data_IF_531017422813
#
_entry.id   IF_531017422813
#
_cell.length_a   1.000
_cell.length_b   1.000
_cell.length_c   1.000
_cell.angle_alpha   90.00
_cell.angle_beta   90.00
_cell.angle_gamma   90.00
#
_symmetry.space_group_name_H-M   'P 1'
#
loop_
_entity.id
_entity.type
_entity.pdbx_description
1 polymer ?
#
# COMPACT_ATOMS: atom_id res chain seq x y z
N UNK A 1 29.56 13.44 9.94
CA UNK A 1 28.44 13.17 10.23
C UNK A 1 28.41 13.37 11.79
N UNK A 2 27.76 14.53 12.79
CA UNK A 2 27.62 13.90 13.88
C UNK A 2 26.09 13.04 14.05
N UNK A 3 25.99 11.82 14.59
CA UNK A 3 24.98 11.54 14.94
C UNK A 3 23.91 12.48 15.89
N UNK A 4 23.10 12.46 15.63
CA UNK A 4 22.18 12.96 16.30
C UNK A 4 21.49 12.16 17.10
N UNK A 5 20.99 12.00 18.55
CA UNK A 5 20.39 11.28 19.32
C UNK A 5 18.71 10.36 18.40
N UNK A 6 18.48 9.52 18.93
CA UNK A 6 16.71 9.79 18.46
C UNK A 6 15.74 11.04 18.91
N UNK A 7 16.10 11.00 20.53
CA UNK A 7 15.35 12.18 20.65
C UNK A 7 15.51 14.00 19.92
N UNK A 8 16.86 13.90 19.24
CA UNK A 8 17.26 14.71 18.72
C UNK A 8 16.66 14.70 16.88
N UNK A 9 16.80 13.70 16.25
CA UNK A 9 15.84 13.36 15.11
C UNK A 9 14.35 13.52 15.11
N UNK A 10 13.60 13.34 16.47
CA UNK A 10 12.19 13.51 16.47
C UNK A 10 12.04 14.55 16.26
N UNK A 11 13.21 15.63 17.44
CA UNK A 11 12.98 17.55 17.05
C UNK A 11 12.76 17.88 15.99
N UNK A 12 13.94 17.64 15.24
CA UNK A 12 14.10 17.50 13.59
C UNK A 12 12.88 17.40 12.88
N UNK A 13 12.11 16.08 12.85
CA UNK A 13 11.08 15.74 11.99
C UNK A 13 9.73 16.28 12.48
N UNK A 14 9.73 16.72 13.73
CA UNK A 14 8.54 17.43 14.33
C UNK A 14 8.60 18.56 13.52
N UNK A 15 9.80 19.36 13.39
CA UNK A 15 9.49 20.84 13.10
C UNK A 15 9.87 20.88 11.69
N UNK A 16 10.02 20.00 10.80
CA UNK A 16 9.65 19.75 9.39
C UNK A 16 8.70 19.61 8.77
N UNK A 17 7.89 18.20 10.25
CA UNK A 17 6.48 18.31 9.90
C UNK A 17 5.69 19.41 9.62
N UNK A 18 5.74 20.33 10.61
CA UNK A 18 4.67 21.10 10.84
C UNK A 18 5.12 21.95 9.80
N UNK A 19 6.30 22.42 8.96
CA UNK A 19 6.30 23.27 7.75
C UNK A 19 5.96 22.66 6.42
N UNK A 20 5.74 21.31 6.41
CA UNK A 20 5.57 20.54 5.28
C UNK A 20 4.28 20.63 5.33
N UNK A 21 3.20 20.08 6.49
CA UNK A 21 1.82 19.67 6.86
C UNK A 21 1.28 20.03 5.75
N UNK A 22 1.03 21.33 5.50
CA UNK A 22 0.12 22.20 4.46
C UNK A 22 0.47 20.99 2.91
N UNK A 23 1.09 21.78 2.54
CA UNK A 23 1.97 20.60 0.85
C UNK A 23 1.32 19.61 1.07
N UNK A 24 2.03 18.62 2.27
CA UNK A 24 0.87 17.08 2.27
C UNK A 24 0.10 16.64 2.29
N UNK A 25 -0.93 18.13 3.02
CA UNK A 25 -2.24 17.51 3.03
C UNK A 25 -2.83 18.12 1.80
N UNK A 26 -2.25 18.99 1.25
CA UNK A 26 -3.07 18.64 -0.57
C UNK A 26 -2.61 17.94 -1.28
N UNK A 27 -1.21 17.26 -0.79
CA UNK A 27 -0.88 16.19 -1.71
C UNK A 27 -1.92 14.94 -1.49
N UNK A 28 -2.27 15.38 -0.11
CA UNK A 28 -3.08 13.67 0.10
C UNK A 28 -4.69 13.74 -0.31
N UNK A 29 -5.31 15.21 0.04
CA UNK A 29 -6.55 15.76 -0.52
C UNK A 29 -6.51 15.23 -2.24
N UNK A 30 -5.54 15.77 -3.15
CA UNK A 30 -5.54 15.51 -4.62
C UNK A 30 -5.70 14.27 -4.50
N UNK A 31 -4.49 13.66 -3.90
CA UNK A 31 -4.79 11.86 -4.33
C UNK A 31 -5.71 11.51 -4.14
N UNK A 32 -6.12 11.43 -3.30
CA UNK A 32 -7.72 10.85 -2.89
C UNK A 32 -8.85 11.50 -3.48
N UNK A 33 -9.15 12.85 -4.12
CA UNK A 33 -10.19 12.79 -5.04
C UNK A 33 -9.55 12.36 -6.28
N UNK A 34 -8.39 12.05 -6.88
CA UNK A 34 -7.96 11.27 -7.94
C UNK A 34 -8.34 9.78 -8.02
N UNK A 35 -8.20 9.60 -6.90
CA UNK A 35 -8.92 8.06 -6.27
C UNK A 35 -10.31 7.82 -6.82
N UNK A 36 -10.81 8.52 -6.16
CA UNK A 36 -13.02 8.69 -6.25
C UNK A 36 -12.74 9.08 -7.66
N UNK A 37 -12.09 9.92 -8.50
CA UNK A 37 -12.53 9.67 -10.03
C UNK A 37 -12.27 8.65 -10.36
N UNK A 38 -11.01 7.90 -10.30
CA UNK A 38 -11.26 6.33 -10.83
C UNK A 38 -12.07 5.60 -10.70
N UNK A 39 -12.33 5.63 -9.13
CA UNK A 39 -13.52 4.71 -8.88
C UNK A 39 -14.93 5.29 -9.67
N UNK A 40 -15.55 6.22 -9.51
CA UNK A 40 -16.97 6.74 -10.24
C UNK A 40 -16.67 6.12 -11.55
N UNK A 41 -15.64 6.75 -12.29
CA UNK A 41 -15.86 6.70 -13.77
C UNK A 41 -15.55 5.13 -14.01
N UNK A 42 -15.15 4.19 -13.26
CA UNK A 42 -14.95 2.61 -13.72
C UNK A 42 -16.22 1.72 -12.88
N UNK A 43 -16.94 2.79 -12.30
CA UNK A 43 -18.03 1.95 -12.10
C UNK A 43 -19.58 2.46 -12.78
N UNK A 44 -19.44 4.37 -13.46
CA UNK A 44 -19.95 4.85 -14.27
C UNK A 44 -20.04 3.45 -15.55
N UNK A 45 -19.23 2.71 -15.87
CA UNK A 45 -18.76 2.13 -17.29
C UNK A 45 -19.83 1.05 -16.97
N UNK A 46 -19.64 0.65 -15.39
CA UNK A 46 -20.56 -1.08 -15.28
C UNK A 46 -21.95 -0.87 -15.45
N UNK A 47 -22.59 0.54 -15.19
CA UNK A 47 -23.67 0.44 -14.84
C UNK A 47 -24.67 0.72 -16.10
N UNK A 48 -24.84 0.22 -16.96
CA UNK A 48 -25.31 -0.05 -18.68
C UNK A 48 -25.55 -1.66 -18.50
N UNK A 49 -24.57 -2.26 -18.38
CA UNK A 49 -24.33 -3.65 -18.20
C UNK A 49 -24.75 -4.53 -17.18
N UNK A 50 -25.17 -3.66 -15.77
CA UNK A 50 -26.05 -4.20 -14.61
C UNK A 50 -27.25 -3.69 -15.32
N UNK A 51 -27.79 -2.78 -16.17
CA UNK A 51 -29.40 -2.01 -16.58
C UNK A 51 -29.35 -3.73 -17.27
N UNK A 52 -28.94 -4.20 -18.52
CA UNK A 52 -28.87 -4.92 -19.35
C UNK A 52 -29.24 -6.28 -19.03
N UNK A 53 -28.83 -6.62 -18.10
CA UNK A 53 -28.78 -8.42 -17.13
C UNK A 53 -27.88 -8.95 -18.05
N UNK A 54 -27.05 -9.21 -18.85
CA UNK A 54 -26.20 -9.59 -19.59
C UNK A 54 -24.89 -9.72 -18.54
N UNK A 55 -25.09 -11.28 -17.91
CA UNK A 55 -24.20 -11.72 -16.71
C UNK A 55 -23.34 -11.70 -17.57
N UNK A 56 -23.09 -12.64 -19.34
CA UNK A 56 -22.17 -13.03 -19.43
C UNK A 56 -20.70 -11.83 -19.91
N UNK A 57 -21.49 -10.56 -20.28
CA UNK A 57 -20.66 -9.40 -20.64
C UNK A 57 -20.16 -8.74 -19.25
N UNK A 58 -21.32 -8.92 -17.99
CA UNK A 58 -20.98 -8.22 -17.53
C UNK A 58 -19.67 -8.25 -16.39
N UNK A 59 -19.63 -9.89 -16.20
CA UNK A 59 -18.53 -10.62 -15.28
C UNK A 59 -17.26 -10.08 -16.18
N UNK A 60 -16.69 -10.37 -16.81
CA UNK A 60 -15.37 -9.78 -17.80
C UNK A 60 -15.08 -8.84 -17.55
N UNK A 61 -16.31 -7.54 -17.94
CA UNK A 61 -15.81 -6.57 -18.07
C UNK A 61 -15.87 -5.84 -17.16
N UNK A 62 -16.84 -6.33 -15.42
CA UNK A 62 -16.14 -5.82 -14.33
C UNK A 62 -14.85 -6.42 -13.86
N UNK A 63 -14.62 -7.48 -14.22
CA UNK A 63 -13.10 -8.30 -14.02
C UNK A 63 -12.24 -6.93 -14.47
N UNK A 64 -12.30 -6.81 -16.06
CA UNK A 64 -11.10 -5.57 -16.80
C UNK A 64 -10.87 -4.40 -16.10
N UNK A 65 -12.32 -4.01 -15.65
CA UNK A 65 -12.02 -2.40 -15.30
C UNK A 65 -11.81 -2.54 -13.94
N UNK A 66 -11.65 -3.52 -13.23
CA UNK A 66 -10.90 -3.55 -11.97
C UNK A 66 -9.56 -3.78 -11.74
N UNK A 67 -9.20 -4.60 -12.86
CA UNK A 67 -7.56 -4.50 -13.27
C UNK A 67 -7.49 -2.92 -13.69
N UNK A 68 -7.97 -2.11 -14.39
CA UNK A 68 -7.53 -0.77 -15.05
C UNK A 68 -8.00 -0.28 -13.78
N UNK A 69 -8.68 -0.14 -12.92
CA UNK A 69 -8.26 0.98 -11.71
C UNK A 69 -8.08 0.61 -10.63
N UNK A 70 -7.57 -0.70 -10.62
CA UNK A 70 -6.48 -0.76 -9.62
C UNK A 70 -4.49 -0.61 -10.09
N UNK A 71 -4.68 -0.63 -11.80
CA UNK A 71 -3.69 -0.28 -12.10
C UNK A 71 -3.39 1.79 -12.29
N UNK A 72 -4.66 2.41 -11.94
CA UNK A 72 -4.68 3.70 -11.90
C UNK A 72 -4.20 4.59 -10.56
N UNK A 73 -4.56 3.36 -9.44
CA UNK A 73 -4.56 3.56 -8.09
C UNK A 73 -3.44 3.52 -7.68
N UNK A 74 -2.67 2.24 -8.13
CA UNK A 74 -0.93 2.13 -8.48
C UNK A 74 -0.66 3.62 -8.70
N UNK A 75 -0.35 3.83 -9.59
CA UNK A 75 -0.13 4.51 -10.04
C UNK A 75 -0.45 5.94 -9.50
N UNK A 76 -1.23 6.59 -9.08
CA UNK A 76 -1.70 7.93 -8.20
C UNK A 76 -1.18 7.64 -6.91
N UNK A 77 -0.81 6.44 -6.33
CA UNK A 77 0.15 5.96 -5.03
C UNK A 77 1.32 6.45 -5.17
N UNK A 78 2.22 5.76 -6.46
CA UNK A 78 3.04 6.49 -6.61
C UNK A 78 3.34 7.77 -6.96
N UNK A 79 2.52 8.13 -7.85
CA UNK A 79 2.55 9.19 -7.92
C UNK A 79 2.95 10.29 -6.66
N UNK A 80 1.41 10.46 -6.21
CA UNK A 80 1.87 11.43 -4.92
C UNK A 80 2.85 10.80 -3.63
N UNK A 81 3.27 9.74 -3.51
CA UNK A 81 4.70 8.91 -2.61
C UNK A 81 5.92 9.69 -3.45
N UNK A 82 5.74 9.77 -4.93
CA UNK A 82 7.17 10.81 -5.29
C UNK A 82 6.99 12.46 -5.08
N UNK A 83 5.96 12.95 -5.40
CA UNK A 83 6.03 14.41 -4.77
C UNK A 83 6.10 14.25 -3.47
N UNK A 84 5.94 13.71 -2.24
CA UNK A 84 6.08 13.84 -1.28
C UNK A 84 7.17 13.83 -0.36
N UNK A 85 8.23 12.70 -1.49
CA UNK A 85 9.47 12.57 -0.97
C UNK A 85 9.99 13.46 -1.22
N UNK A 86 9.74 13.72 -2.88
CA UNK A 86 10.80 14.93 -3.57
C UNK A 86 10.33 16.12 -2.82
N UNK A 87 9.43 16.65 -2.44
CA UNK A 87 9.38 18.02 -1.19
C UNK A 87 10.36 17.86 -0.14
N UNK A 88 10.35 16.41 0.60
CA UNK A 88 11.53 16.34 1.52
C UNK A 88 12.86 16.45 1.78
N UNK A 89 13.41 16.89 -0.42
CA UNK A 89 14.66 16.98 -1.01
C UNK A 89 14.65 18.67 -0.96
N UNK A 90 13.69 18.57 -1.52
CA UNK A 90 13.68 20.40 -1.81
C UNK A 90 12.27 21.43 -1.48
N UNK A 91 12.30 21.32 -0.26
CA UNK A 91 11.25 22.11 0.69
C UNK A 91 10.46 23.02 0.20
N UNK A 92 11.45 24.16 -1.20
CA UNK A 92 10.96 25.46 -1.54
C UNK A 92 10.21 25.30 -2.97
N UNK A 93 10.63 23.82 -3.60
CA UNK A 93 9.90 24.09 -4.47
C UNK A 93 8.35 24.19 -4.71
N UNK A 94 7.79 25.26 -5.69
CA UNK A 94 6.55 24.73 -5.43
C UNK A 94 5.89 22.81 -5.90
N UNK A 95 4.66 23.23 -5.39
CA UNK A 95 4.04 21.66 -5.63
C UNK A 95 3.75 21.03 -7.56
N UNK A 96 3.58 22.03 -7.94
CA UNK A 96 3.24 21.93 -9.67
C UNK A 96 4.43 21.94 -10.04
N UNK A 97 5.44 22.11 -9.81
CA UNK A 97 6.93 21.80 -10.62
C UNK A 97 7.13 20.40 -10.47
N UNK A 98 6.89 20.06 -8.72
CA UNK A 98 7.70 18.86 -8.06
C UNK A 98 6.58 18.05 -9.07
N UNK A 99 5.43 18.32 -8.88
CA UNK A 99 4.48 17.14 -9.77
C UNK A 99 4.55 16.70 -11.33
N UNK A 100 5.17 18.15 -12.07
CA UNK A 100 5.86 18.09 -13.47
C UNK A 100 6.82 16.66 -13.55
N UNK A 101 7.84 17.54 -12.04
CA UNK A 101 9.03 16.56 -12.54
C UNK A 101 9.27 15.50 -12.01
N UNK A 102 7.75 14.67 -11.15
CA UNK A 102 8.12 13.56 -10.89
C UNK A 102 6.64 12.49 -11.92
N UNK A 103 6.49 12.81 -13.04
CA UNK A 103 5.81 12.47 -14.09
C UNK A 103 6.98 11.12 -14.89
N UNK A 104 7.90 11.34 -14.81
CA UNK A 104 9.05 10.86 -15.61
C UNK A 104 9.42 9.69 -14.55
N UNK A 105 9.38 9.46 -13.31
CA UNK A 105 9.67 8.81 -12.30
C UNK A 105 8.37 7.73 -12.08
N UNK A 106 7.39 8.07 -12.17
CA UNK A 106 6.15 8.02 -11.72
C UNK A 106 6.33 5.96 -12.18
N UNK A 107 6.17 5.44 -13.51
CA UNK A 107 6.49 4.33 -14.27
C UNK A 107 7.45 3.47 -13.72
N UNK A 108 8.27 4.56 -13.40
CA UNK A 108 9.67 3.83 -12.60
C UNK A 108 9.54 3.33 -11.19
N UNK A 109 8.68 4.01 -10.49
CA UNK A 109 8.28 3.65 -9.01
C UNK A 109 7.51 2.46 -8.90
N UNK A 110 6.25 2.97 -9.95
CA UNK A 110 4.90 1.92 -10.37
C UNK A 110 5.75 0.24 -10.68
N UNK A 111 6.55 -0.19 -11.16
CA UNK A 111 7.57 -1.00 -11.78
C UNK A 111 8.22 -1.17 -10.09
N UNK A 112 8.39 -0.90 -9.49
CA UNK A 112 9.34 -0.55 -8.23
C UNK A 112 8.79 -1.57 -7.05
N UNK A 113 6.97 -1.05 -6.74
CA UNK A 113 6.40 -1.90 -6.05
C UNK A 113 5.57 -2.57 -6.71
N UNK A 114 5.33 -3.06 -8.43
CA UNK A 114 4.99 -4.51 -8.70
C UNK A 114 6.19 -5.23 -8.40
N UNK A 115 7.43 -4.97 -8.27
CA UNK A 115 8.48 -6.07 -8.47
C UNK A 115 8.59 -6.84 -6.91
N UNK A 116 8.47 -5.20 -6.04
CA UNK A 116 7.98 -5.46 -4.45
C UNK A 116 7.42 -6.47 -4.29
N UNK A 117 5.79 -5.96 -4.60
CA UNK A 117 4.37 -6.55 -4.12
C UNK A 117 4.40 -7.99 -4.94
N UNK A 118 5.38 -8.39 -5.87
CA UNK A 118 5.11 -9.99 -6.45
C UNK A 118 6.25 -10.46 -5.66
N UNK A 119 7.57 -9.87 -5.01
CA UNK A 119 8.63 -10.51 -4.35
C UNK A 119 7.56 -10.84 -2.85
N UNK A 120 6.87 -9.98 -2.70
CA UNK A 120 6.17 -10.37 -0.88
C UNK A 120 4.77 -11.24 -1.25
N UNK A 121 4.29 -11.42 -2.56
CA UNK A 121 3.14 -12.76 -2.64
C UNK A 121 3.50 -14.12 -2.47
N UNK A 122 5.41 -13.83 -2.97
CA UNK A 122 5.86 -15.24 -3.08
C UNK A 122 6.42 -15.74 -1.57
N UNK A 123 6.28 -14.08 -0.54
CA UNK A 123 6.83 -14.85 0.96
C UNK A 123 5.24 -15.05 1.66
N UNK A 124 4.43 -15.29 0.88
CA UNK A 124 3.05 -15.02 1.93
C UNK A 124 2.91 -16.61 2.18
N UNK A 125 3.50 -17.90 2.36
CA UNK A 125 2.54 -19.01 2.87
C UNK A 125 4.07 -18.71 3.92
N UNK A 126 5.32 -18.26 3.75
CA UNK A 126 6.07 -18.37 4.64
C UNK A 126 5.35 -17.33 6.39
N UNK A 127 4.82 -15.92 5.94
CA UNK A 127 3.99 -14.89 6.43
C UNK A 127 3.19 -15.70 7.31
N UNK A 128 1.79 -16.22 6.26
CA UNK A 128 1.20 -16.90 7.31
C UNK A 128 1.56 -18.36 7.91
N UNK A 129 2.21 -19.45 7.90
CA UNK A 129 3.25 -19.87 9.11
C UNK A 129 3.56 -19.09 10.27
N UNK A 130 4.13 -18.00 9.66
CA UNK A 130 5.28 -17.14 11.06
C UNK A 130 4.35 -16.20 11.68
N UNK A 131 2.84 -16.49 11.51
CA UNK A 131 1.62 -15.88 12.34
C UNK A 131 2.20 -14.09 11.53
N UNK A 132 2.85 -13.27 10.35
CA UNK A 132 2.77 -12.63 10.26
C UNK A 132 3.95 -12.11 10.57
N UNK A 133 4.71 -12.72 11.43
CA UNK A 133 6.14 -11.65 12.12
C UNK A 133 6.55 -11.33 11.23
N UNK A 134 7.09 -12.28 10.05
CA UNK A 134 7.96 -12.29 9.00
C UNK A 134 7.70 -10.80 8.05
N UNK A 135 6.20 -10.35 7.86
CA UNK A 135 5.97 -9.87 6.95
C UNK A 135 6.06 -8.38 7.88
N UNK A 136 5.87 -8.02 9.43
CA UNK A 136 6.35 -6.86 10.07
C UNK A 136 7.67 -6.74 9.77
N UNK A 137 8.73 -7.47 9.45
CA UNK A 137 9.62 -7.64 9.36
C UNK A 137 10.33 -6.92 8.33
N UNK A 138 9.21 -7.28 6.52
CA UNK A 138 9.59 -6.74 5.88
C UNK A 138 9.09 -5.43 5.16
N UNK A 139 8.01 -5.01 6.01
CA UNK A 139 7.28 -4.23 5.73
C UNK A 139 8.12 -2.75 7.02
N UNK A 140 9.03 -3.20 7.92
CA UNK A 140 9.96 -2.49 8.26
C UNK A 140 11.00 -2.54 7.31
N UNK A 141 11.83 -3.01 6.49
CA UNK A 141 12.78 -3.39 6.06
C UNK A 141 12.14 -2.44 4.61
N UNK A 142 10.50 -2.38 4.42
CA UNK A 142 10.12 -1.80 3.50
C UNK A 142 10.11 0.02 3.20
N UNK A 143 10.13 0.49 4.13
CA UNK A 143 9.67 1.58 5.26
C UNK A 143 10.52 3.02 4.23
N UNK A 144 11.57 2.93 3.88
CA UNK A 144 12.55 3.30 3.23
C UNK A 144 13.12 3.50 1.96
N UNK A 145 12.33 2.20 0.96
CA UNK A 145 12.48 2.01 -0.44
C UNK A 145 12.24 3.13 -1.63
N UNK A 146 11.25 4.03 -0.69
CA UNK A 146 10.80 5.25 -2.09
C UNK A 146 12.07 6.51 -1.54
N UNK A 147 12.90 6.46 -0.24
CA UNK A 147 13.96 7.21 0.10
C UNK A 147 14.81 6.73 -0.90
N UNK A 148 15.40 5.75 -0.98
CA UNK A 148 16.31 4.84 -1.62
C UNK A 148 16.08 5.30 -3.25
N UNK A 149 15.19 5.14 -2.92
CA UNK A 149 14.55 5.21 -5.16
C UNK A 149 14.95 6.82 -5.40
N UNK A 150 14.46 7.64 -4.55
CA UNK A 150 14.53 9.12 -4.84
C UNK A 150 15.95 9.71 -4.89
N UNK A 151 16.42 9.10 -3.67
CA UNK A 151 17.97 10.28 -3.31
C UNK A 151 19.15 9.24 -4.01
N UNK A 152 18.86 7.73 -4.15
CA UNK A 152 19.98 7.09 -4.17
C UNK A 152 19.94 6.74 -5.66
N UNK A 153 18.64 6.67 -6.40
CA UNK A 153 18.39 6.58 -7.66
C UNK A 153 18.37 5.13 -7.74
N UNK A 154 18.03 4.24 -6.79
CA UNK A 154 17.94 2.96 -6.99
C UNK A 154 16.62 2.34 -7.57
N UNK A 155 16.89 0.66 -8.21
CA UNK A 155 15.74 0.64 -8.70
C UNK A 155 14.86 -0.81 -8.68
N UNK A 156 13.76 -0.44 -8.71
CA UNK A 156 13.31 -2.36 -8.20
C UNK A 156 13.79 -2.60 -6.93
N UNK A 157 13.98 -4.21 -6.77
CA UNK A 157 14.63 -4.77 -5.92
C UNK A 157 15.38 -4.48 -4.84
N UNK A 158 16.40 -3.87 -6.15
CA UNK A 158 17.53 -2.75 -5.59
C UNK A 158 17.14 -2.10 -4.26
N UNK A 159 16.71 -1.34 -4.55
CA UNK A 159 15.95 -0.21 -3.75
C UNK A 159 15.56 -0.66 -2.43
N UNK A 160 14.73 -2.05 -2.36
CA UNK A 160 14.41 -2.27 -1.16
C UNK A 160 15.42 -3.25 -0.84
N UNK A 161 16.46 -3.69 -0.87
CA UNK A 161 17.66 -3.99 -0.64
C UNK A 161 18.27 -3.14 0.27
N UNK A 162 18.54 -1.82 -0.33
CA UNK A 162 19.25 -0.72 0.00
C UNK A 162 18.39 -0.18 1.41
N UNK A 163 17.16 -0.27 1.24
CA UNK A 163 15.93 0.34 2.49
C UNK A 163 16.56 -0.51 3.64
N UNK A 164 16.57 -2.01 2.90
CA UNK A 164 17.00 -2.75 4.31
C UNK A 164 17.90 -2.26 4.85
N UNK A 165 19.24 -2.69 4.37
CA UNK A 165 20.63 -2.12 4.94
C UNK A 165 20.56 -0.74 5.89
N UNK A 166 19.97 0.29 5.59
CA UNK A 166 19.31 1.09 6.34
C UNK A 166 19.13 0.88 7.01
N UNK A 167 17.77 0.18 7.49
CA UNK A 167 16.89 -0.09 8.72
C UNK A 167 17.79 -0.70 9.54
N UNK A 168 18.51 -1.92 9.28
CA UNK A 168 18.91 -2.29 9.87
C UNK A 168 20.29 -1.49 10.81
N UNK A 169 20.88 -0.94 10.08
CA UNK A 169 22.21 0.30 10.90
C UNK A 169 21.09 1.13 11.77
N UNK A 170 19.99 1.00 11.78
CA UNK A 170 19.08 2.54 12.72
C UNK A 170 17.71 1.42 12.85
N UNK A 171 17.68 0.29 13.26
CA UNK A 171 16.56 -0.54 13.70
C UNK A 171 15.60 -0.27 14.56
N UNK A 172 16.62 0.20 15.65
CA UNK A 172 15.55 0.50 16.94
C UNK A 172 15.03 2.11 16.74
N UNK A 173 15.88 3.12 15.79
CA UNK A 173 15.16 4.52 15.47
C UNK A 173 13.74 4.22 14.78
N UNK A 174 13.77 3.44 13.58
CA UNK A 174 12.99 3.31 12.88
C UNK A 174 11.73 2.54 13.51
N UNK A 175 11.80 1.23 14.66
CA UNK A 175 10.99 0.95 15.27
C UNK A 175 10.13 1.72 16.45
N UNK A 176 10.99 2.54 16.41
CA UNK A 176 10.83 3.53 17.90
C UNK A 176 9.60 4.23 17.22
N UNK A 177 10.23 5.00 16.07
CA UNK A 177 9.57 6.20 15.52
C UNK A 177 7.88 5.25 15.13
N UNK A 178 8.20 4.27 14.44
CA UNK A 178 6.94 3.93 14.15
C UNK A 178 6.30 3.01 15.50
N UNK A 179 6.14 2.66 16.09
CA UNK A 179 5.54 2.10 17.51
C UNK A 179 5.16 3.59 17.93
N UNK A 180 5.87 4.95 18.17
CA UNK A 180 5.37 6.01 18.51
C UNK A 180 4.34 6.49 17.51
N UNK A 181 4.75 6.59 16.62
CA UNK A 181 3.53 6.69 15.83
C UNK A 181 2.05 6.15 15.73
N UNK A 182 2.38 5.04 15.32
CA UNK A 182 1.22 3.69 15.72
C UNK A 182 0.49 4.03 16.73
N UNK A 183 1.15 4.10 18.01
CA UNK A 183 0.93 3.88 19.38
C UNK A 183 -0.07 5.26 19.76
N UNK A 184 0.90 6.41 19.32
CA UNK A 184 0.26 7.67 19.53
C UNK A 184 -0.96 7.84 18.51
N UNK A 185 -1.45 7.20 17.54
CA UNK A 185 -2.78 6.95 16.24
C UNK A 185 -3.75 6.23 17.35
N UNK A 186 -3.19 4.93 17.91
CA UNK A 186 -4.49 4.22 18.70
C UNK A 186 -4.86 5.37 19.96
N UNK A 187 -4.09 6.08 20.71
CA UNK A 187 -4.32 6.53 22.00
C UNK A 187 -5.40 7.27 21.65
N UNK A 188 -4.83 8.49 20.09
CA UNK A 188 -5.67 9.62 19.97
C UNK A 188 -6.77 9.09 19.65
N UNK A 189 -7.04 8.66 18.70
CA UNK A 189 -7.79 7.67 17.69
C UNK A 189 -8.98 7.34 19.40
N UNK A 190 -8.85 6.50 20.83
CA UNK A 190 -9.59 6.33 21.66
C UNK A 190 -9.85 7.56 22.14
N UNK A 191 -9.60 8.32 22.40
CA UNK A 191 -10.16 9.76 22.83
C UNK A 191 -11.08 10.59 21.96
N UNK A 192 -11.03 9.64 20.54
CA UNK A 192 -12.57 10.33 19.58
C UNK A 192 -13.46 9.88 20.02
N UNK A 193 -13.09 8.23 20.05
CA UNK A 193 -14.59 7.50 20.45
C UNK A 193 -16.39 8.39 21.36
N UNK A 194 -15.68 9.51 22.38
CA UNK A 194 -16.56 10.28 22.33
C UNK A 194 -17.20 11.11 21.35
N UNK A 195 -16.93 11.38 20.43
CA UNK A 195 -17.24 12.57 19.43
C UNK A 195 -18.11 11.60 18.40
N UNK A 196 -19.29 12.24 17.68
CA UNK A 196 -20.38 11.51 16.74
C UNK A 196 -18.84 10.61 15.37
N UNK A 197 -19.94 10.04 14.85
CA UNK A 197 -19.01 9.56 13.42
C UNK A 197 -18.81 10.20 12.88
N UNK A 198 -19.13 10.96 12.18
CA UNK A 198 -18.89 12.35 11.17
C UNK A 198 -17.58 12.76 11.65
N UNK A 199 -17.54 13.48 12.69
CA UNK A 199 -16.56 14.30 13.26
C UNK A 199 -15.47 13.43 13.89
N UNK A 200 -15.80 12.24 14.23
CA UNK A 200 -14.60 11.50 14.41
C UNK A 200 -13.58 10.52 13.30
N UNK A 201 -14.47 10.48 12.24
CA UNK A 201 -13.64 10.11 11.06
C UNK A 201 -12.77 11.34 10.60
N UNK A 202 -13.16 12.35 10.63
CA UNK A 202 -12.67 13.81 9.76
C UNK A 202 -11.38 13.82 10.65
N UNK A 203 -11.59 13.77 12.18
CA UNK A 203 -10.34 14.07 13.36
C UNK A 203 -9.49 13.01 13.00
N UNK A 204 -10.16 11.91 13.02
CA UNK A 204 -9.01 10.47 12.67
C UNK A 204 -8.05 10.88 11.25
N UNK A 205 -9.07 11.07 10.31
CA UNK A 205 -8.00 11.78 8.98
C UNK A 205 -6.98 12.08 9.37
N UNK A 206 -7.43 13.62 9.57
CA UNK A 206 -6.91 14.98 10.19
C UNK A 206 -5.33 14.14 11.10
N UNK A 207 -5.28 13.43 12.05
CA UNK A 207 -4.26 12.98 12.24
C UNK A 207 -3.46 11.61 11.83
N UNK A 208 -4.28 10.90 10.87
CA UNK A 208 -3.90 10.25 10.08
C UNK A 208 -2.70 11.07 9.30
N UNK A 209 -2.88 11.76 8.75
CA UNK A 209 -2.19 12.77 7.72
C UNK A 209 -1.53 13.19 8.63
N UNK A 210 -1.49 13.83 10.12
CA UNK A 210 -0.17 14.81 10.43
C UNK A 210 1.03 13.46 10.81
N UNK A 211 0.57 12.20 11.53
CA UNK A 211 1.66 11.70 11.86
C UNK A 211 2.57 10.94 10.23
N UNK A 212 1.70 10.94 9.52
CA UNK A 212 2.15 10.46 8.37
C UNK A 212 3.52 11.47 7.41
N UNK A 213 2.97 12.41 8.08
CA UNK A 213 4.14 13.58 7.63
C UNK A 213 5.05 13.30 8.18
N UNK A 214 5.21 13.32 9.69
CA UNK A 214 5.87 13.05 10.95
C UNK A 214 6.58 11.65 10.77
N UNK A 215 6.02 10.80 10.36
CA UNK A 215 6.71 9.82 9.94
C UNK A 215 7.65 9.35 8.74
N UNK A 216 7.38 10.10 7.61
CA UNK A 216 7.63 10.74 6.72
C UNK A 216 9.03 11.22 6.49
N UNK A 217 9.04 12.52 7.42
CA UNK A 217 10.01 13.16 8.03
C UNK A 217 11.02 12.58 9.05
N UNK A 218 10.99 11.91 9.68
CA UNK A 218 11.73 11.22 10.56
C UNK A 218 12.25 10.06 9.92
N UNK A 219 11.68 9.49 9.35
CA UNK A 219 12.51 8.32 8.29
C UNK A 219 13.70 9.15 7.48
N UNK A 220 13.09 10.26 6.54
CA UNK A 220 14.03 11.03 6.07
C UNK A 220 15.19 11.26 6.96
N UNK A 221 15.11 11.77 8.27
CA UNK A 221 16.44 12.27 8.93
C UNK A 221 17.01 11.24 9.32
N UNK A 222 16.76 9.96 9.68
CA UNK A 222 17.14 8.66 9.68
C UNK A 222 18.18 8.45 8.57
N UNK A 223 17.30 8.50 7.25
CA UNK A 223 18.15 7.88 6.05
C UNK A 223 19.26 9.20 5.36
N UNK A 224 19.04 10.23 6.15
CA UNK A 224 20.16 11.03 5.73
C UNK A 224 21.66 11.07 6.85
N UNK A 225 21.42 10.16 8.08
CA UNK A 225 22.46 10.14 8.42
C UNK A 225 23.39 8.50 8.40
N UNK A 226 22.84 7.85 7.11
CA UNK A 226 23.41 6.72 6.97
C UNK A 226 24.51 7.09 5.50
N UNK A 227 25.45 6.68 6.02
CA UNK A 227 26.16 6.69 4.67
C UNK A 227 25.79 6.00 3.32
N UNK A 228 25.62 7.09 2.00
CA UNK A 228 25.66 6.48 0.63
C UNK A 228 26.39 5.44 0.21
N UNK A 229 25.46 4.47 -0.13
CA UNK A 229 26.17 2.83 -0.64
C UNK A 229 26.71 3.27 -1.97
N UNK A 230 27.99 2.97 -2.11
CA UNK A 230 28.90 3.77 -3.30
C UNK A 230 28.75 2.37 -4.37
N UNK A 231 28.31 1.20 -3.96
CA UNK A 231 28.13 -0.20 -4.68
C UNK A 231 26.92 -0.40 -4.55
N UNK A 232 26.07 -1.26 -5.23
CA UNK A 232 24.73 -1.90 -5.65
C UNK A 232 24.99 -2.78 -4.58
N UNK A 233 23.81 -2.97 -3.75
CA UNK A 233 23.45 -3.69 -2.67
C UNK A 233 23.08 -4.73 -2.96
N UNK A 234 23.89 -5.70 -1.97
CA UNK A 234 24.33 -7.46 -1.35
C UNK A 234 22.73 -7.54 -1.73
N UNK A 235 22.71 -8.57 -3.16
CA UNK A 235 20.89 -9.37 -3.16
C UNK A 235 21.11 -10.71 -2.50
N UNK A 236 19.76 -10.43 -0.81
CA UNK A 236 20.04 -11.92 -0.80
C UNK A 236 19.58 -12.86 -1.13
N UNK A 237 20.10 -13.53 -1.39
CA UNK A 237 19.82 -14.71 -2.50
C UNK A 237 19.18 -15.61 -1.95
N UNK A 238 19.46 -16.10 -0.56
CA UNK A 238 18.31 -17.02 -0.05
C UNK A 238 16.66 -16.07 0.35
N UNK A 239 16.73 -15.06 0.22
CA UNK A 239 15.15 -14.15 0.22
C UNK A 239 14.59 -14.65 -0.80
N UNK A 240 15.26 -14.28 -2.02
CA UNK A 240 14.48 -14.41 -3.49
C UNK A 240 14.59 -16.25 -3.73
N UNK A 241 15.21 -16.84 -3.37
CA UNK A 241 14.91 -18.61 -3.08
C UNK A 241 13.86 -18.87 -2.55
N UNK A 242 13.64 -18.61 -1.26
CA UNK A 242 12.28 -18.26 -0.68
C UNK A 242 11.09 -18.18 -0.92
N UNK A 243 11.14 -17.01 -1.58
CA UNK A 243 9.88 -16.18 -2.68
C UNK A 243 9.88 -17.40 -3.80
N UNK A 244 10.29 -17.66 -4.25
CA UNK A 244 10.78 -18.71 -5.33
C UNK A 244 9.54 -20.06 -4.83
N UNK A 245 10.27 -20.56 -3.83
CA UNK A 245 9.84 -22.07 -3.06
C UNK A 245 7.89 -21.46 -2.97
N UNK A 246 7.69 -20.39 -2.40
CA UNK A 246 6.33 -19.62 -1.95
C UNK A 246 5.48 -20.16 -3.00
N UNK A 247 6.30 -19.53 -4.40
CA UNK A 247 5.32 -19.07 -5.34
C UNK A 247 4.55 -20.57 -5.78
N UNK A 248 6.16 -21.67 -6.10
CA UNK A 248 5.50 -23.00 -5.62
C UNK A 248 4.56 -23.66 -4.87
N UNK A 249 4.42 -23.41 -3.66
CA UNK A 249 3.42 -23.46 -2.36
C UNK A 249 2.07 -23.10 -2.84
N UNK A 250 2.26 -21.43 -2.90
CA UNK A 250 0.67 -21.24 -3.60
C UNK A 250 -0.05 -21.47 -4.50
N UNK A 251 0.86 -21.90 -5.80
CA UNK A 251 0.24 -22.96 -7.02
C UNK A 251 -0.10 -23.63 -6.81
N UNK A 252 0.73 -24.39 -6.05
CA UNK A 252 -0.05 -25.93 -5.29
C UNK A 252 -1.58 -25.95 -4.37
N UNK A 253 -1.46 -24.53 -2.91
CA UNK A 253 -2.35 -24.34 -2.32
C UNK A 253 -3.36 -23.80 -3.36
N UNK A 254 -3.48 -23.68 -4.83
CA UNK A 254 -4.74 -22.77 -5.43
C UNK A 254 -4.75 -23.73 -5.94
N UNK A 255 -4.08 -24.45 -6.64
CA UNK A 255 -4.42 -26.06 -7.21
C UNK A 255 -5.21 -27.03 -6.40
N UNK A 256 -4.98 -27.31 -5.22
CA UNK A 256 -5.77 -27.76 -4.19
C UNK A 256 -7.04 -27.54 -3.94
N UNK A 257 -6.93 -25.96 -3.38
CA UNK A 257 -7.93 -25.31 -3.67
C UNK A 257 -9.54 -25.55 -5.13
N UNK A 258 -8.76 -25.69 -5.91
CA UNK A 258 -9.80 -25.51 -7.11
C UNK A 258 -10.24 -26.94 -7.14
N UNK A 259 -9.66 -28.24 -6.75
CA UNK A 259 -9.58 -29.54 -6.71
C UNK A 259 -10.85 -29.90 -5.30
N UNK A 260 -10.32 -29.49 -4.62
CA UNK A 260 -11.06 -29.66 -3.01
C UNK A 260 -12.71 -29.05 -3.41
N UNK A 261 -12.41 -27.93 -3.39
CA UNK A 261 -13.69 -26.47 -3.73
C UNK A 261 -14.07 -26.78 -4.66
N UNK A 262 -13.40 -27.09 -5.21
CA UNK A 262 -14.78 -27.65 -6.95
C UNK A 262 -16.16 -28.18 -6.79
N UNK A 263 -15.69 -29.35 -5.68
CA UNK A 263 -16.64 -30.45 -5.00
C UNK A 263 -17.68 -30.15 -4.23
N UNK A 264 -16.93 -29.24 -2.91
CA UNK A 264 -17.81 -28.66 -2.45
C UNK A 264 -18.81 -27.55 -3.17
N UNK A 265 -18.23 -26.79 -4.05
CA UNK A 265 -19.17 -25.99 -4.54
C UNK A 265 -20.42 -26.68 -5.40
N UNK A 266 -20.27 -28.02 -6.00
CA UNK A 266 -21.23 -28.82 -6.53
C UNK A 266 -22.27 -29.18 -5.61
N UNK A 267 -21.38 -29.45 -4.76
CA UNK A 267 -22.70 -29.90 -3.57
C UNK A 267 -23.47 -29.07 -2.79
N UNK A 268 -22.90 -27.82 -2.46
CA UNK A 268 -23.68 -26.49 -2.19
C UNK A 268 -24.65 -25.84 -3.47
N UNK A 269 -24.02 -25.87 -4.53
CA UNK A 269 -25.12 -26.13 -5.48
C UNK A 269 -26.40 -26.68 -5.90
N UNK A 270 -25.98 -28.22 -5.77
CA UNK A 270 -26.60 -29.34 -5.15
C UNK A 270 -27.92 -28.99 -4.36
N UNK A 271 -27.55 -28.40 -3.40
CA UNK A 271 -28.51 -28.41 -2.10
C UNK A 271 -29.10 -26.98 -2.15
N UNK A 272 -28.57 -26.21 -3.10
CA UNK A 272 -29.21 -24.80 -3.19
C UNK A 272 -30.36 -25.29 -3.95
N UNK A 273 -30.08 -25.97 -5.43
CA UNK A 273 -31.22 -26.62 -6.38
C UNK A 273 -32.47 -27.08 -5.62
N UNK A 274 -32.22 -28.31 -4.56
CA UNK A 274 -32.83 -29.18 -4.06
C UNK A 274 -34.17 -28.33 -2.96
N UNK A 275 -33.35 -27.14 -2.92
CA UNK A 275 -34.19 -26.25 -1.02
C UNK A 275 -34.98 -24.99 -2.34
N UNK A 276 -34.75 -24.37 -3.09
CA UNK A 276 -35.22 -23.62 -3.80
C UNK A 276 -36.59 -24.35 -4.03
N UNK A 277 -37.74 -23.45 -3.01
CA UNK A 277 -39.10 -23.77 -3.35
C UNK A 277 -39.99 -23.71 -4.63
N UNK A 278 -40.59 -24.79 -4.64
CA UNK A 278 -41.53 -24.97 -5.80
C UNK A 278 -42.28 -24.20 -6.04
N UNK A 279 -42.66 -23.40 -4.64
CA UNK A 279 -43.72 -22.24 -4.98
C UNK A 279 -43.17 -21.13 -6.11
N UNK A 280 -42.03 -20.61 -6.30
CA UNK A 280 -41.98 -19.90 -7.57
C UNK A 280 -42.33 -20.67 -8.91
N UNK A 281 -41.65 -21.56 -9.50
CA UNK A 281 -42.85 -21.73 -10.41
C UNK A 281 -44.09 -22.14 -10.17
N UNK A 282 -44.98 -22.16 -9.97
CA UNK A 282 -46.46 -22.95 -9.63
C UNK A 282 -47.13 -20.83 -9.43
N UNK A 283 -46.53 -20.12 -9.18
CA UNK A 283 -46.84 -18.52 -9.10
C UNK A 283 -46.76 -18.13 -10.82
N UNK A 284 -45.74 -18.55 -11.35
CA UNK A 284 -45.35 -18.61 -12.89
C UNK A 284 -46.27 -19.00 -13.92
N UNK A 285 -47.00 -20.08 -13.60
CA UNK A 285 -47.44 -21.61 -13.85
C UNK A 285 -49.22 -20.46 -14.08
N UNK A 286 -49.15 -19.53 -13.20
CA UNK A 286 -50.87 -18.96 -12.56
C UNK A 286 -50.77 -17.31 -12.97
N UNK A 287 -49.84 -16.98 -14.10
CA UNK A 287 -49.59 -15.46 -14.57
C UNK A 287 -49.77 -15.83 -16.00
#
# INVERSE_FOLDING_TARGET
MKSTSFGGTLRIAWKRSQSLFLPYLIIHVLSGLLMLCVLIVAGLIVIPFVITKNIIVLVPLTIIMGIIALGFVIYISAWSTLIATKLLKDPTKSLKVLAKDTKKDVLALVKTNVLMGVFFIGLLPLGIVSAFTIYIIWSLWAAMTTLSFVYEKRRGLDALWRSKEIVQQKFWSVVGLLVLSTGGSIIINSLFQQFDVPLREVLTNLIGILLSVFVLCGLYELFTQVPKAESPSKRPHLWVLIAKIGYAVLILLIGLAISFGGEQWKEMQNVLQRNIPREIDRTIEQL
#
